data_IF_946453381985
#
_entry.id   IF_946453381985
#
_cell.length_a   1.000
_cell.length_b   1.000
_cell.length_c   1.000
_cell.angle_alpha   90.00
_cell.angle_beta   90.00
_cell.angle_gamma   90.00
#
_symmetry.space_group_name_H-M   'P 1'
#
loop_
_entity.id
_entity.type
_entity.pdbx_description
1 polymer ?
#
# COMPACT_ATOMS: atom_id res chain seq x y z
N UNK A 1 -0.88 -12.28 7.75
CA UNK A 1 -1.45 -11.53 6.70
C UNK A 1 -0.12 -10.83 5.95
N UNK A 2 1.34 -11.03 6.50
CA UNK A 2 2.38 -10.42 5.27
C UNK A 2 1.87 -11.37 3.94
N UNK A 3 2.32 -12.80 4.19
CA UNK A 3 1.89 -13.71 3.07
C UNK A 3 0.88 -13.67 2.29
N UNK A 4 -0.64 -12.99 2.88
CA UNK A 4 -1.42 -12.66 1.90
C UNK A 4 -1.40 -11.99 0.82
N UNK A 5 -0.51 -10.90 0.80
CA UNK A 5 -0.24 -10.18 0.44
C UNK A 5 0.62 -10.24 -0.77
N UNK A 6 1.74 -11.01 -0.18
CA UNK A 6 2.89 -11.65 -1.31
C UNK A 6 2.00 -12.84 -2.44
N UNK A 7 0.92 -13.66 -1.80
CA UNK A 7 0.12 -14.08 -2.72
C UNK A 7 -0.75 -13.93 -3.58
N UNK A 8 -1.08 -12.47 -2.93
CA UNK A 8 -2.68 -11.84 -4.17
C UNK A 8 -1.44 -11.37 -5.12
N UNK A 9 0.23 -10.68 -5.01
CA UNK A 9 0.65 -10.06 -5.94
C UNK A 9 1.56 -11.22 -7.07
N UNK A 10 1.82 -12.41 -6.44
CA UNK A 10 1.84 -13.11 -7.58
C UNK A 10 0.86 -13.91 -7.96
N UNK A 11 -0.30 -13.80 -7.62
CA UNK A 11 -1.74 -13.86 -8.60
C UNK A 11 -1.88 -12.99 -9.34
N UNK A 12 -1.60 -11.97 -9.10
CA UNK A 12 -1.92 -10.46 -10.12
C UNK A 12 -0.78 -11.03 -11.15
N UNK A 13 0.63 -11.09 -10.94
CA UNK A 13 1.72 -11.23 -12.15
C UNK A 13 1.47 -12.36 -13.06
N UNK A 14 0.91 -13.09 -12.70
CA UNK A 14 0.55 -14.43 -13.62
C UNK A 14 -0.77 -14.06 -14.55
N UNK A 15 -1.58 -12.89 -14.26
CA UNK A 15 -3.11 -13.03 -14.84
C UNK A 15 -2.44 -12.26 -16.08
N UNK A 16 -3.07 -12.52 -17.29
CA UNK A 16 -3.45 -12.07 -18.50
C UNK A 16 -3.61 -10.37 -18.09
N UNK A 17 -2.92 -9.53 -19.57
CA UNK A 17 -3.00 -8.66 -18.98
C UNK A 17 -4.71 -7.96 -19.53
N UNK A 18 -5.67 -7.68 -18.64
CA UNK A 18 -7.15 -7.80 -18.51
C UNK A 18 -6.71 -6.03 -18.08
N UNK A 19 -7.23 -5.40 -19.15
CA UNK A 19 -7.30 -3.41 -18.84
C UNK A 19 -8.53 -3.44 -17.71
N UNK A 20 -9.26 -4.20 -18.25
CA UNK A 20 -11.05 -3.66 -17.82
C UNK A 20 -11.92 -5.12 -17.98
N UNK A 21 -12.42 -5.34 -17.52
CA UNK A 21 -13.71 -6.38 -16.69
C UNK A 21 -14.99 -5.19 -17.11
N UNK A 22 -16.26 -5.84 -17.71
CA UNK A 22 -17.49 -5.41 -18.42
C UNK A 22 -18.26 -6.56 -17.80
N UNK A 23 -19.24 -5.79 -17.24
CA UNK A 23 -20.77 -6.53 -16.99
C UNK A 23 -21.32 -5.96 -18.59
N UNK A 24 -22.02 -7.19 -18.90
CA UNK A 24 -22.04 -7.47 -20.24
C UNK A 24 -23.82 -7.20 -20.13
N UNK A 25 -24.37 -6.10 -20.90
CA UNK A 25 -25.69 -5.65 -20.81
C UNK A 25 -26.37 -5.98 -22.25
N UNK A 26 -27.62 -5.62 -22.79
CA UNK A 26 -28.43 -5.82 -23.89
C UNK A 26 -27.54 -5.15 -24.70
N UNK A 27 -27.83 -6.01 -26.03
CA UNK A 27 -28.88 -7.14 -26.18
C UNK A 27 -28.23 -8.10 -26.34
N UNK A 28 -26.85 -8.51 -25.20
CA UNK A 28 -25.91 -9.66 -25.59
C UNK A 28 -26.26 -10.72 -24.09
N UNK A 29 -26.50 -9.63 -23.14
CA UNK A 29 -26.64 -10.77 -22.15
C UNK A 29 -27.83 -9.53 -21.56
N UNK A 30 -28.39 -9.60 -19.85
CA UNK A 30 -29.12 -9.18 -19.35
C UNK A 30 -28.58 -8.39 -17.98
N UNK A 31 -27.06 -8.02 -18.16
CA UNK A 31 -26.18 -7.75 -16.81
C UNK A 31 -25.32 -8.43 -16.00
N UNK A 32 -25.34 -10.01 -16.53
CA UNK A 32 -25.05 -11.42 -15.33
C UNK A 32 -23.95 -11.37 -15.91
N UNK A 33 -23.42 -11.47 -17.19
CA UNK A 33 -21.83 -12.46 -17.99
C UNK A 33 -20.99 -11.25 -17.60
N UNK A 34 -19.81 -11.44 -16.81
CA UNK A 34 -18.28 -11.14 -16.73
C UNK A 34 -17.34 -11.40 -18.21
N UNK A 35 -17.24 -9.95 -19.05
CA UNK A 35 -16.42 -10.20 -19.66
C UNK A 35 -15.00 -9.91 -19.63
N UNK A 36 -13.90 -10.14 -20.35
CA UNK A 36 -12.60 -9.03 -20.11
C UNK A 36 -12.41 -8.79 -21.44
N UNK A 37 -11.74 -7.41 -21.24
CA UNK A 37 -11.06 -6.46 -22.95
C UNK A 37 -12.64 -5.90 -23.42
N UNK A 38 -14.07 -6.36 -23.00
CA UNK A 38 -14.61 -5.72 -23.99
C UNK A 38 -16.10 -5.43 -23.73
N UNK A 39 -17.02 -4.91 -23.55
CA UNK A 39 -18.31 -5.06 -23.54
C UNK A 39 -19.03 -6.00 -24.09
N UNK A 40 -18.86 -6.44 -25.08
CA UNK A 40 -19.39 -7.13 -26.45
C UNK A 40 -18.79 -9.13 -26.27
N UNK A 41 -19.24 -9.69 -25.79
CA UNK A 41 -19.04 -11.00 -25.09
C UNK A 41 -18.45 -11.44 -26.33
N UNK A 42 -18.75 -11.17 -27.47
CA UNK A 42 -17.93 -11.95 -29.23
C UNK A 42 -16.29 -11.29 -29.14
N UNK A 43 -16.07 -10.54 -28.70
CA UNK A 43 -15.03 -9.28 -28.87
C UNK A 43 -14.02 -9.40 -27.59
N UNK A 44 -14.85 -9.76 -26.41
CA UNK A 44 -13.54 -9.94 -25.16
C UNK A 44 -13.43 -11.53 -25.04
N UNK A 45 -13.22 -11.89 -24.27
CA UNK A 45 -12.76 -13.31 -23.11
C UNK A 45 -13.69 -13.43 -22.12
N UNK A 46 -14.92 -14.42 -22.63
CA UNK A 46 -15.77 -14.56 -21.85
C UNK A 46 -15.12 -15.36 -20.65
N UNK A 47 -15.19 -14.91 -19.34
CA UNK A 47 -15.09 -15.55 -17.56
C UNK A 47 -15.88 -16.10 -17.46
N UNK A 48 -17.32 -15.64 -17.10
CA UNK A 48 -18.21 -16.22 -16.01
C UNK A 48 -19.53 -15.97 -16.05
N UNK A 49 -20.42 -16.93 -16.15
CA UNK A 49 -21.91 -16.37 -15.82
C UNK A 49 -22.19 -16.12 -14.23
N UNK A 50 -22.91 -15.24 -14.32
CA UNK A 50 -23.49 -15.06 -12.69
C UNK A 50 -24.76 -15.39 -12.63
N UNK A 51 -25.39 -16.12 -13.67
CA UNK A 51 -26.92 -16.57 -13.52
C UNK A 51 -26.71 -17.53 -13.08
N UNK A 52 -25.96 -18.65 -13.18
CA UNK A 52 -25.53 -20.11 -13.22
C UNK A 52 -25.11 -20.11 -11.62
N UNK A 53 -25.11 -19.46 -10.23
CA UNK A 53 -24.99 -19.76 -9.47
C UNK A 53 -25.97 -20.08 -8.50
N UNK A 54 -26.74 -21.33 -8.92
CA UNK A 54 -28.08 -22.05 -8.27
C UNK A 54 -28.80 -21.07 -7.58
N UNK A 55 -29.58 -20.30 -7.70
CA UNK A 55 -30.30 -19.27 -7.05
C UNK A 55 -30.59 -18.17 -7.81
N UNK A 56 -32.37 -17.89 -8.22
CA UNK A 56 -32.71 -16.40 -8.63
C UNK A 56 -32.37 -15.63 -7.18
N UNK A 57 -31.45 -14.79 -7.24
CA UNK A 57 -30.59 -14.05 -6.10
C UNK A 57 -31.35 -12.64 -6.75
N UNK A 58 -32.12 -11.80 -5.93
CA UNK A 58 -32.35 -9.97 -6.02
C UNK A 58 -31.69 -9.68 -6.26
N UNK A 59 -29.86 -9.85 -5.80
CA UNK A 59 -28.38 -9.16 -6.54
C UNK A 59 -27.37 -9.68 -7.23
N UNK A 60 -27.89 -10.53 -7.99
CA UNK A 60 -27.15 -11.21 -9.17
C UNK A 60 -26.40 -10.09 -9.70
N UNK A 61 -26.77 -9.14 -10.49
CA UNK A 61 -26.34 -7.98 -11.10
C UNK A 61 -25.42 -6.95 -10.20
N UNK A 62 -25.44 -7.18 -8.62
CA UNK A 62 -24.56 -6.24 -7.99
C UNK A 62 -23.62 -6.88 -7.78
N UNK A 63 -23.13 -7.90 -7.85
CA UNK A 63 -22.35 -9.61 -7.37
C UNK A 63 -21.27 -8.93 -8.88
N UNK A 64 -22.13 -9.09 -10.07
CA UNK A 64 -21.13 -9.01 -11.19
C UNK A 64 -20.95 -7.79 -11.35
N UNK A 65 -21.46 -6.48 -11.36
CA UNK A 65 -20.66 -5.33 -10.90
C UNK A 65 -19.77 -5.30 -10.20
N UNK A 66 -19.63 -6.01 -9.07
CA UNK A 66 -18.80 -5.73 -7.48
C UNK A 66 -17.40 -6.37 -8.27
N UNK A 67 -17.40 -7.64 -8.77
CA UNK A 67 -16.64 -8.70 -8.97
C UNK A 67 -16.04 -7.80 -10.74
N UNK A 68 -16.88 -7.56 -11.58
CA UNK A 68 -15.93 -6.44 -12.62
C UNK A 68 -15.86 -4.88 -12.12
N UNK A 69 -15.64 -4.34 -10.69
CA UNK A 69 -15.10 -3.27 -10.35
C UNK A 69 -14.04 -3.84 -9.66
N UNK A 70 -14.39 -5.00 -8.77
CA UNK A 70 -12.81 -5.30 -8.63
C UNK A 70 -11.25 -6.48 -9.47
N UNK A 71 -11.59 -5.52 -10.80
CA UNK A 71 -10.63 -5.87 -11.58
C UNK A 71 -9.03 -5.70 -10.75
N UNK A 72 -7.94 -6.80 -11.03
CA UNK A 72 -6.71 -6.99 -10.74
C UNK A 72 -6.07 -5.49 -11.47
N UNK A 73 -6.32 -4.72 -12.11
CA UNK A 73 -5.59 -3.46 -12.00
C UNK A 73 -6.27 -2.57 -11.04
N UNK A 74 -6.89 -2.10 -9.96
CA UNK A 74 -7.48 -1.71 -9.32
C UNK A 74 -7.09 -2.51 -8.03
N UNK A 75 -6.89 -3.56 -7.92
CA UNK A 75 -6.24 -4.55 -6.67
C UNK A 75 -4.60 -4.33 -6.52
N UNK A 76 -4.07 -4.01 -8.12
CA UNK A 76 -2.51 -3.33 -8.33
C UNK A 76 -2.46 -2.62 -8.00
N UNK A 77 -3.19 -0.87 -8.06
CA UNK A 77 -2.92 -0.10 -7.67
C UNK A 77 -3.30 0.02 -6.12
N UNK A 78 -4.39 -0.40 -5.54
CA UNK A 78 -4.33 -0.11 -4.17
C UNK A 78 -3.23 -1.27 -3.20
N UNK A 79 -2.41 -1.98 -3.44
CA UNK A 79 -1.40 -2.61 -3.48
C UNK A 79 -0.35 -1.55 -2.77
N UNK A 80 0.13 -0.97 -4.31
CA UNK A 80 0.58 0.66 -4.63
C UNK A 80 0.73 1.20 -2.95
N UNK A 81 -0.38 2.01 -3.27
CA UNK A 81 -1.00 2.89 -2.56
C UNK A 81 -0.46 2.45 -1.13
N UNK A 82 -1.00 1.14 -0.93
CA UNK A 82 -0.88 0.75 0.80
C UNK A 82 0.49 0.57 1.16
N UNK A 83 1.39 0.06 -0.48
CA UNK A 83 2.88 0.32 0.65
C UNK A 83 3.31 1.69 -0.10
N UNK A 84 3.16 2.52 -0.19
CA UNK A 84 3.26 4.11 0.24
C UNK A 84 3.30 4.18 1.18
N UNK A 85 1.91 3.99 2.01
CA UNK A 85 1.51 4.49 3.15
C UNK A 85 2.11 3.72 4.31
N UNK A 86 2.52 2.55 3.68
CA UNK A 86 3.36 1.92 5.19
C UNK A 86 4.94 2.32 4.91
N UNK A 87 5.38 2.98 4.01
CA UNK A 87 6.79 3.45 3.99
C UNK A 87 6.78 4.67 4.50
N UNK A 88 5.57 5.21 4.27
CA UNK A 88 5.56 6.72 5.02
C UNK A 88 5.27 6.52 6.31
N UNK A 89 4.48 5.88 6.91
CA UNK A 89 4.34 5.17 8.11
C UNK A 89 5.44 5.05 9.09
N UNK A 90 6.28 4.15 8.66
CA UNK A 90 7.65 4.32 9.14
C UNK A 90 8.28 5.27 9.03
N UNK A 91 8.88 5.66 8.04
CA UNK A 91 9.62 6.78 8.38
C UNK A 91 8.63 8.36 9.55
N UNK A 92 7.65 8.39 9.39
CA UNK A 92 6.91 9.01 10.60
C UNK A 92 7.64 8.22 11.82
N UNK A 93 7.31 7.49 11.87
CA UNK A 93 7.16 6.58 13.29
C UNK A 93 8.86 6.64 13.83
N UNK A 94 10.27 6.12 12.61
CA UNK A 94 11.26 6.75 13.25
C UNK A 94 11.25 8.39 13.45
N UNK A 95 10.98 8.99 12.82
CA UNK A 95 11.15 10.96 12.79
C UNK A 95 10.57 10.97 14.52
N UNK A 96 9.76 10.73 15.04
CA UNK A 96 8.71 10.37 16.35
C UNK A 96 10.15 9.77 17.19
N UNK A 97 10.79 8.65 17.00
CA UNK A 97 11.66 7.84 17.94
C UNK A 97 12.85 8.80 17.93
N UNK A 98 13.19 9.16 17.09
CA UNK A 98 14.59 10.26 17.08
C UNK A 98 14.03 11.45 18.24
N UNK A 99 12.53 12.07 17.67
CA UNK A 99 12.47 13.09 18.62
C UNK A 99 12.23 12.61 20.17
N UNK A 100 11.65 11.29 20.03
CA UNK A 100 11.64 10.53 21.83
C UNK A 100 13.03 11.04 22.28
N UNK A 101 13.56 10.30 21.41
CA UNK A 101 15.23 10.10 22.00
C UNK A 101 15.73 11.40 22.24
N UNK A 102 15.63 12.79 21.82
CA UNK A 102 16.19 14.10 21.65
C UNK A 102 15.51 14.39 23.24
N UNK A 103 13.94 14.47 23.05
CA UNK A 103 13.60 14.94 24.38
C UNK A 103 14.09 14.15 25.93
N UNK A 104 14.60 12.94 25.98
CA UNK A 104 15.04 12.27 26.85
C UNK A 104 16.90 12.20 27.18
N UNK A 105 17.09 13.35 26.72
CA UNK A 105 18.46 13.45 26.29
C UNK A 105 18.81 14.11 28.60
N UNK A 106 20.24 14.00 28.96
CA UNK A 106 20.61 14.74 29.61
C UNK A 106 21.09 15.80 29.88
N UNK A 107 20.40 17.09 30.22
CA UNK A 107 20.81 18.74 29.52
C UNK A 107 22.58 18.57 30.40
N UNK A 108 22.45 17.75 31.23
CA UNK A 108 23.73 17.92 31.81
C UNK A 108 24.88 17.49 31.18
N UNK A 109 24.64 16.78 29.90
CA UNK A 109 26.06 16.22 28.85
C UNK A 109 26.38 17.53 28.09
N UNK A 110 25.68 18.77 28.48
CA UNK A 110 25.87 19.56 26.89
C UNK A 110 27.23 19.82 26.69
N UNK A 111 28.13 20.20 28.11
CA UNK A 111 29.52 20.55 28.65
C UNK A 111 30.29 19.13 27.48
N UNK A 112 29.87 18.08 28.03
CA UNK A 112 30.55 16.77 27.84
C UNK A 112 30.64 16.07 26.71
N UNK A 113 29.60 16.80 25.58
CA UNK A 113 29.31 16.30 24.49
C UNK A 113 28.27 15.66 23.76
N UNK A 114 27.37 15.98 22.82
CA UNK A 114 26.12 15.19 22.51
C UNK A 114 25.48 15.36 21.58
N UNK A 115 24.39 14.93 21.18
CA UNK A 115 23.43 15.44 19.89
C UNK A 115 21.74 15.93 20.47
N UNK A 116 21.89 17.31 20.27
CA UNK A 116 20.82 18.08 20.34
C UNK A 116 19.81 18.50 19.01
N UNK A 117 19.28 19.70 18.98
CA UNK A 117 18.81 20.36 17.63
C UNK A 117 20.36 21.27 17.29
N UNK A 118 20.88 20.82 18.03
CA UNK A 118 22.82 20.88 17.50
C UNK A 118 23.54 20.25 17.99
N UNK A 119 24.94 20.23 17.70
CA UNK A 119 26.03 19.17 18.21
C UNK A 119 26.64 19.92 19.40
N UNK A 120 26.96 19.30 20.10
CA UNK A 120 27.74 19.82 21.18
C UNK A 120 29.16 19.02 21.62
N UNK A 121 30.41 19.57 21.79
CA UNK A 121 30.70 20.84 22.12
C UNK A 121 30.62 21.49 20.65
N UNK A 122 31.00 21.06 19.81
CA UNK A 122 31.30 21.73 18.67
C UNK A 122 30.58 23.53 18.43
N UNK A 123 29.39 23.41 18.73
CA UNK A 123 28.17 24.16 18.68
C UNK A 123 27.87 24.17 17.07
N UNK A 124 27.51 23.07 16.21
CA UNK A 124 27.05 23.48 15.05
C UNK A 124 25.57 23.00 15.07
N UNK A 125 24.59 23.58 14.41
CA UNK A 125 23.31 23.45 13.99
C UNK A 125 22.92 22.31 13.50
N UNK A 126 22.39 21.60 13.55
CA UNK A 126 21.79 20.56 12.74
C UNK A 126 20.62 20.54 12.18
N UNK A 127 19.92 20.11 11.33
CA UNK A 127 18.62 19.87 10.59
C UNK A 127 18.55 19.05 9.73
N UNK A 128 17.50 18.37 9.38
CA UNK A 128 17.09 17.44 8.15
C UNK A 128 18.10 16.38 8.56
N UNK A 129 18.47 15.69 7.13
CA UNK A 129 19.08 14.47 7.02
C UNK A 129 20.16 14.61 8.09
N UNK A 130 21.31 15.58 8.14
CA UNK A 130 22.47 15.64 9.01
C UNK A 130 22.02 15.72 10.77
N UNK A 131 21.14 16.42 10.75
CA UNK A 131 20.14 16.00 12.49
C UNK A 131 20.00 13.97 12.47
N UNK A 132 19.34 13.73 11.18
CA UNK A 132 18.74 12.27 11.81
C UNK A 132 20.30 10.79 11.96
N UNK A 133 21.18 11.81 10.73
CA UNK A 133 21.98 10.81 10.99
C UNK A 133 22.77 11.16 12.06
N UNK A 134 23.16 12.10 12.33
CA UNK A 134 23.67 12.28 14.12
C UNK A 134 23.19 11.74 14.94
N UNK A 135 21.88 11.83 15.14
CA UNK A 135 21.04 11.15 16.34
C UNK A 135 21.47 9.45 16.41
N UNK A 136 20.67 9.06 14.88
CA UNK A 136 21.09 7.53 14.79
C UNK A 136 22.62 7.11 15.10
N UNK A 137 23.33 7.64 14.89
CA UNK A 137 24.99 7.51 15.01
C UNK A 137 25.04 7.41 17.09
N UNK A 138 24.47 8.46 17.38
CA UNK A 138 24.51 8.26 18.75
C UNK A 138 24.00 7.30 19.41
N UNK A 139 22.76 6.77 19.00
CA UNK A 139 21.76 5.50 19.79
C UNK A 139 22.47 4.67 19.13
N UNK A 140 23.29 4.37 18.52
CA UNK A 140 23.99 3.02 17.95
C UNK A 140 25.12 3.08 18.89
N UNK A 141 25.29 4.05 19.07
CA UNK A 141 27.14 4.43 19.95
C UNK A 141 26.48 3.91 21.70
N UNK A 142 25.39 4.38 22.39
CA UNK A 142 24.81 4.12 23.68
C UNK A 142 24.28 2.92 23.64
N UNK A 143 24.29 2.15 22.80
CA UNK A 143 23.76 0.68 22.97
C UNK A 143 24.93 -0.31 23.39
N UNK A 144 26.14 0.19 23.14
CA UNK A 144 27.18 -1.27 23.83
C UNK A 144 27.54 -0.38 25.06
#
# INVERSE_FOLDING_TARGET
MADSFVALRCALADLPKIERWFVVGAPWGKGDFIVAGHPDPHLGRYIADTEDFDGEGEHVLEHAAFIAAANPATVARLLQERDALLAAQIANAEHANRYAWLRERDLSTILQGGVFAGKTPENVVLNGSDLDAAIDAERASTRL
#
